data_IF_500019048276
#
_entry.id   IF_500019048276
#
_cell.length_a   1.000
_cell.length_b   1.000
_cell.length_c   1.000
_cell.angle_alpha   90.00
_cell.angle_beta   90.00
_cell.angle_gamma   90.00
#
_symmetry.space_group_name_H-M   'P 1'
#
loop_
_entity.id
_entity.type
_entity.pdbx_description
1 polymer ?
#
# COMPACT_ATOMS: atom_id res chain seq x y z
N UNK A 1 17.38 28.54 13.89
CA UNK A 1 16.62 28.85 12.32
C UNK A 1 16.45 27.74 11.62
N UNK A 2 15.37 27.06 11.60
CA UNK A 2 15.28 25.68 10.83
C UNK A 2 14.99 26.40 9.40
N UNK A 3 16.31 25.71 9.11
CA UNK A 3 16.36 25.58 7.12
C UNK A 3 14.91 25.07 6.59
N UNK A 4 14.26 25.35 6.05
CA UNK A 4 13.06 24.96 5.26
C UNK A 4 13.52 24.37 4.35
N UNK A 5 13.15 22.96 4.41
CA UNK A 5 13.34 21.84 3.55
C UNK A 5 12.25 22.08 2.38
N UNK A 6 12.39 23.33 1.42
CA UNK A 6 11.96 23.38 0.24
C UNK A 6 12.39 22.72 -0.86
N UNK A 7 11.96 21.70 -1.63
CA UNK A 7 12.31 20.73 -2.95
C UNK A 7 13.57 20.96 -3.50
N UNK A 8 14.41 19.23 -2.65
CA UNK A 8 15.35 19.43 -3.61
C UNK A 8 14.95 18.49 -4.63
N UNK A 9 14.80 19.07 -5.46
CA UNK A 9 15.34 18.16 -6.77
C UNK A 9 16.57 17.65 -6.76
N UNK A 10 16.84 16.35 -6.90
CA UNK A 10 18.40 15.93 -6.93
C UNK A 10 18.80 15.62 -8.22
N UNK A 11 19.84 16.40 -9.01
CA UNK A 11 20.46 16.54 -10.26
C UNK A 11 22.05 15.93 -9.80
N UNK A 12 22.53 15.68 -10.95
CA UNK A 12 24.19 15.31 -11.00
C UNK A 12 24.87 16.11 -10.36
N UNK A 13 24.24 16.88 -9.89
CA UNK A 13 25.24 18.52 -9.29
C UNK A 13 25.09 18.62 -8.21
N UNK A 14 23.90 18.28 -7.07
CA UNK A 14 23.41 18.61 -6.03
C UNK A 14 24.80 18.23 -4.50
N UNK A 15 25.07 18.74 -4.11
CA UNK A 15 26.06 18.69 -3.04
C UNK A 15 25.09 18.46 -1.49
N UNK A 16 25.31 17.48 -0.71
CA UNK A 16 24.76 16.99 0.36
C UNK A 16 24.94 17.68 1.43
N UNK A 17 23.83 17.77 1.98
CA UNK A 17 23.78 18.20 3.72
C UNK A 17 23.02 16.81 4.08
N UNK A 18 23.59 16.43 5.36
CA UNK A 18 23.90 14.82 6.20
C UNK A 18 22.52 15.59 6.98
N UNK A 19 21.50 14.48 7.32
CA UNK A 19 20.37 14.85 7.89
C UNK A 19 21.08 13.81 9.25
N UNK A 20 20.72 14.86 10.43
CA UNK A 20 21.05 14.07 12.04
C UNK A 20 19.82 13.01 11.97
N UNK A 21 19.22 12.47 11.47
CA UNK A 21 18.26 11.35 11.38
C UNK A 21 19.04 10.22 10.39
N UNK A 22 19.46 10.39 9.65
CA UNK A 22 19.96 9.84 8.46
C UNK A 22 21.08 8.48 8.86
N UNK A 23 21.59 7.65 7.91
CA UNK A 23 21.99 6.65 7.61
C UNK A 23 23.32 6.48 7.92
N UNK A 24 23.75 7.69 9.06
CA UNK A 24 25.29 7.99 8.78
C UNK A 24 26.13 6.74 9.71
N UNK A 25 24.63 5.91 10.68
CA UNK A 25 25.57 5.08 11.47
C UNK A 25 24.65 3.56 10.57
N UNK A 26 23.91 3.47 9.36
CA UNK A 26 23.26 2.02 8.92
C UNK A 26 24.63 1.94 7.86
N UNK A 27 25.53 0.81 8.28
CA UNK A 27 26.68 0.63 7.76
C UNK A 27 26.34 -0.44 5.99
N UNK A 28 25.38 -0.74 5.90
CA UNK A 28 25.14 -1.61 4.65
C UNK A 28 25.08 -0.63 3.84
N UNK A 29 24.35 1.20 3.87
CA UNK A 29 24.27 1.80 2.75
C UNK A 29 25.50 2.22 2.35
N UNK A 30 26.24 2.63 3.65
CA UNK A 30 27.48 3.38 3.02
C UNK A 30 28.44 2.00 2.53
N UNK A 31 28.54 0.92 2.74
CA UNK A 31 29.07 -0.31 2.15
C UNK A 31 28.69 -0.41 0.61
N UNK A 32 27.35 -0.40 0.45
CA UNK A 32 26.62 -0.24 -0.76
C UNK A 32 27.33 1.07 -1.73
N UNK A 33 27.20 2.13 -0.81
CA UNK A 33 27.58 3.16 -1.35
C UNK A 33 29.18 3.45 -1.97
N UNK A 34 30.13 2.83 -1.48
CA UNK A 34 31.60 2.77 -1.63
C UNK A 34 31.35 1.59 -2.71
N UNK A 35 30.83 0.64 -2.83
CA UNK A 35 31.06 -0.95 -3.80
C UNK A 35 30.59 -0.01 -4.70
N UNK A 36 29.31 0.72 -5.31
CA UNK A 36 28.66 1.46 -6.36
C UNK A 36 29.91 2.45 -6.62
N UNK A 37 30.42 3.43 -6.21
CA UNK A 37 31.21 4.67 -6.33
C UNK A 37 32.47 4.06 -6.91
N UNK A 38 33.24 3.10 -6.32
CA UNK A 38 34.35 2.76 -6.51
C UNK A 38 34.64 1.62 -7.61
N UNK A 39 33.26 0.99 -8.66
CA UNK A 39 33.46 0.33 -9.63
C UNK A 39 33.20 -1.10 -9.09
N UNK A 40 33.66 -1.45 -8.27
CA UNK A 40 34.14 -2.78 -7.34
C UNK A 40 32.66 -4.19 -8.04
N UNK A 41 31.82 -3.36 -7.59
CA UNK A 41 30.00 -3.90 -8.18
C UNK A 41 30.57 -5.20 -9.63
N UNK A 42 31.57 -4.39 -10.76
CA UNK A 42 31.66 -5.15 -11.69
C UNK A 42 32.57 -6.55 -11.59
N UNK A 43 32.77 -6.71 -10.22
CA UNK A 43 33.71 -7.86 -9.96
C UNK A 43 32.68 -9.06 -9.88
N UNK A 44 31.32 -8.96 -9.23
CA UNK A 44 30.33 -9.44 -9.11
C UNK A 44 29.60 -9.71 -10.36
N UNK A 45 29.85 -9.32 -11.35
CA UNK A 45 28.55 -9.29 -12.70
C UNK A 45 28.58 -11.08 -13.15
N UNK A 46 29.41 -11.72 -12.71
CA UNK A 46 29.39 -13.36 -13.45
C UNK A 46 29.64 -13.73 -11.86
N UNK A 47 29.45 -13.61 -10.64
CA UNK A 47 29.81 -14.36 -9.46
C UNK A 47 28.28 -15.07 -9.29
N UNK A 48 28.50 -16.81 -8.51
CA UNK A 48 27.39 -16.63 -7.85
C UNK A 48 26.30 -15.91 -7.08
N UNK A 49 24.98 -16.35 -6.79
CA UNK A 49 24.36 -15.05 -5.66
C UNK A 49 24.38 -15.90 -4.17
N UNK A 50 24.99 -17.35 -4.71
CA UNK A 50 24.88 -18.27 -3.04
C UNK A 50 26.03 -18.11 -2.41
N UNK A 51 27.12 -17.31 -2.39
CA UNK A 51 27.69 -16.76 -1.57
C UNK A 51 27.22 -15.87 -0.50
N UNK A 52 26.04 -14.72 -1.10
CA UNK A 52 25.64 -13.88 -0.32
C UNK A 52 24.27 -13.97 0.41
N UNK A 53 23.56 -15.22 0.24
CA UNK A 53 22.62 -16.56 0.79
C UNK A 53 22.69 -17.06 1.49
N UNK A 54 24.50 -17.42 1.50
CA UNK A 54 24.73 -18.28 2.98
C UNK A 54 25.10 -16.93 3.87
N UNK A 55 25.28 -15.87 3.86
CA UNK A 55 25.43 -14.99 4.81
C UNK A 55 24.40 -14.80 5.58
N UNK A 56 23.48 -14.65 4.70
CA UNK A 56 22.18 -14.38 5.51
C UNK A 56 21.65 -15.27 6.09
N UNK A 57 21.82 -16.47 5.81
CA UNK A 57 21.45 -18.11 6.70
C UNK A 57 21.99 -17.39 7.81
N UNK A 58 23.65 -16.96 7.92
CA UNK A 58 23.94 -16.78 9.13
C UNK A 58 23.58 -15.98 10.62
N UNK A 59 23.76 -14.99 9.51
CA UNK A 59 22.85 -13.64 9.95
C UNK A 59 21.58 -13.52 10.05
N UNK A 60 20.50 -14.02 9.49
CA UNK A 60 18.89 -14.09 10.02
C UNK A 60 18.71 -13.93 11.01
N UNK A 61 18.68 -15.65 11.78
CA UNK A 61 18.17 -15.75 13.13
C UNK A 61 18.17 -14.69 13.99
N UNK A 62 19.26 -14.33 13.79
CA UNK A 62 19.79 -12.84 14.82
C UNK A 62 18.61 -12.09 14.98
N UNK A 63 18.35 -11.60 13.52
CA UNK A 63 17.25 -10.54 13.56
C UNK A 63 15.68 -11.23 13.08
N UNK A 64 15.81 -12.41 13.60
CA UNK A 64 14.71 -13.13 13.16
C UNK A 64 13.73 -12.84 14.63
N UNK A 65 14.57 -12.90 15.74
CA UNK A 65 14.23 -12.64 17.28
C UNK A 65 13.48 -11.76 17.29
N UNK A 66 13.75 -10.64 17.04
CA UNK A 66 12.75 -9.24 16.86
C UNK A 66 11.48 -9.26 16.13
N UNK A 67 11.43 -9.91 15.00
CA UNK A 67 10.37 -9.59 13.88
C UNK A 67 9.66 -10.94 13.58
N UNK A 68 10.06 -11.76 14.37
CA UNK A 68 9.07 -12.87 13.96
C UNK A 68 7.24 -13.21 14.40
N UNK A 69 7.23 -12.60 16.32
CA UNK A 69 5.71 -12.29 16.51
C UNK A 69 4.86 -11.49 15.85
N UNK A 70 5.72 -10.51 14.82
CA UNK A 70 4.91 -9.40 13.96
C UNK A 70 4.48 -10.00 12.97
N UNK A 71 5.25 -10.91 12.24
CA UNK A 71 5.56 -11.68 10.86
C UNK A 71 4.33 -13.07 11.10
N UNK A 72 4.46 -13.68 12.33
CA UNK A 72 3.43 -14.95 12.96
C UNK A 72 1.97 -14.22 12.70
N UNK A 73 2.01 -13.15 13.11
CA UNK A 73 0.41 -13.01 13.67
C UNK A 73 0.04 -12.33 12.39
N UNK A 74 0.93 -11.44 11.33
CA UNK A 74 -0.08 -11.03 9.89
C UNK A 74 -0.17 -12.62 9.35
N UNK A 75 1.03 -13.29 9.50
CA UNK A 75 0.25 -14.68 8.47
C UNK A 75 -0.72 -15.09 8.77
N UNK A 76 -0.86 -15.80 9.95
CA UNK A 76 -1.72 -16.33 10.49
C UNK A 76 -3.47 -15.26 10.60
N UNK A 77 -3.46 -14.23 10.59
CA UNK A 77 -3.91 -13.39 9.88
C UNK A 77 -4.85 -13.50 8.55
N UNK A 78 -3.76 -13.37 7.64
CA UNK A 78 -3.99 -13.54 6.24
C UNK A 78 -3.99 -15.26 5.83
N UNK A 79 -3.61 -16.20 6.24
CA UNK A 79 -3.78 -17.55 5.96
C UNK A 79 -4.94 -18.03 7.08
N UNK A 80 -5.89 -18.64 6.75
CA UNK A 80 -7.03 -19.79 7.62
C UNK A 80 -5.89 -20.46 8.55
N UNK A 81 -6.23 -21.07 9.69
CA UNK A 81 -5.79 -21.93 10.42
C UNK A 81 -5.25 -23.40 9.46
N UNK A 82 -6.68 -24.11 9.37
CA UNK A 82 -6.92 -24.96 8.37
C UNK A 82 -5.89 -25.04 7.18
N UNK A 83 -5.36 -24.03 6.26
CA UNK A 83 -4.32 -24.02 5.30
C UNK A 83 -3.08 -24.31 5.94
N UNK A 84 -2.78 -23.44 7.12
CA UNK A 84 -0.95 -23.30 7.75
C UNK A 84 -1.19 -25.05 8.30
N UNK A 85 -2.16 -25.79 9.02
CA UNK A 85 -2.20 -26.94 9.24
C UNK A 85 -2.11 -28.02 8.14
N UNK A 86 -2.87 -28.00 6.68
CA UNK A 86 -2.75 -28.81 5.94
C UNK A 86 -1.71 -28.99 5.24
N UNK A 87 -0.60 -27.97 4.79
CA UNK A 87 0.45 -27.38 4.32
C UNK A 87 1.39 -27.81 5.39
N UNK A 88 1.28 -27.93 6.81
CA UNK A 88 2.94 -28.33 7.57
C UNK A 88 3.18 -26.82 7.70
N UNK A 89 2.89 -25.77 7.45
CA UNK A 89 3.76 -24.80 7.14
C UNK A 89 4.57 -23.85 9.13
N UNK A 90 5.85 -24.14 8.66
CA UNK A 90 6.68 -23.65 9.66
C UNK A 90 6.97 -22.34 9.66
N UNK A 91 5.75 -21.32 10.21
CA UNK A 91 6.02 -19.77 10.20
C UNK A 91 7.23 -19.22 10.87
N UNK A 92 7.68 -19.86 11.87
CA UNK A 92 9.62 -19.70 11.80
C UNK A 92 10.33 -20.10 10.39
N UNK A 93 10.31 -20.81 9.65
CA UNK A 93 10.84 -21.27 8.52
C UNK A 93 10.41 -20.04 7.15
N UNK A 94 9.40 -19.56 7.39
CA UNK A 94 8.63 -18.17 6.49
C UNK A 94 9.61 -16.99 7.14
N UNK A 95 9.43 -17.05 8.57
CA UNK A 95 10.03 -15.62 9.28
C UNK A 95 11.79 -15.47 9.12
N UNK A 96 11.96 -16.84 8.64
CA UNK A 96 13.78 -17.09 8.30
C UNK A 96 14.15 -16.68 6.59
N UNK A 97 13.02 -16.71 6.03
CA UNK A 97 12.74 -16.84 4.49
C UNK A 97 12.70 -15.34 4.03
N UNK A 98 11.79 -14.73 4.69
CA UNK A 98 11.90 -12.95 4.75
C UNK A 98 12.48 -11.94 5.25
N UNK A 99 13.24 -12.55 6.35
CA UNK A 99 15.21 -12.16 6.65
C UNK A 99 15.74 -12.09 5.71
N UNK A 100 16.34 -13.18 5.00
CA UNK A 100 17.12 -13.92 4.24
C UNK A 100 16.52 -13.13 2.97
N UNK A 101 15.51 -12.81 2.36
CA UNK A 101 15.34 -11.89 1.36
C UNK A 101 15.56 -10.72 1.32
N UNK A 102 15.27 -9.92 2.25
CA UNK A 102 15.74 -8.53 2.95
C UNK A 102 17.40 -8.52 2.79
N UNK A 103 18.01 -9.27 3.22
CA UNK A 103 19.54 -9.36 3.18
C UNK A 103 20.13 -9.31 1.19
N UNK A 104 18.73 -10.11 0.98
CA UNK A 104 19.79 -10.89 -0.51
C UNK A 104 19.04 -9.88 -1.61
N UNK A 105 17.79 -9.04 -1.44
CA UNK A 105 17.68 -7.43 -1.86
C UNK A 105 19.16 -6.68 -1.41
N UNK A 106 18.81 -6.47 -0.53
CA UNK A 106 19.90 -5.77 -0.35
C UNK A 106 21.85 -5.66 -1.36
N UNK A 107 22.09 -6.95 -1.41
CA UNK A 107 22.93 -7.23 -2.45
C UNK A 107 23.05 -7.66 -3.87
N UNK A 108 21.69 -7.26 -4.06
CA UNK A 108 20.76 -7.72 -5.42
C UNK A 108 21.47 -5.88 -5.72
N UNK A 109 20.77 -4.90 -5.12
CA UNK A 109 21.17 -3.46 -5.22
C UNK A 109 22.67 -3.22 -5.46
N UNK A 110 23.09 -3.68 -4.32
CA UNK A 110 24.43 -3.56 -4.31
C UNK A 110 25.94 -3.94 -4.79
N UNK A 111 25.36 -5.13 -5.73
CA UNK A 111 26.59 -5.89 -6.63
C UNK A 111 25.81 -5.91 -7.92
N UNK A 112 24.76 -6.30 -8.08
CA UNK A 112 24.05 -6.78 -9.53
C UNK A 112 22.81 -6.06 -10.06
N UNK A 113 22.75 -4.78 -9.14
CA UNK A 113 21.45 -4.01 -10.47
C UNK A 113 22.39 -3.16 -10.97
N UNK A 114 23.35 -2.70 -10.86
CA UNK A 114 24.64 -1.30 -11.64
C UNK A 114 25.28 -2.21 -12.43
N UNK A 115 25.18 -3.84 -12.42
CA UNK A 115 25.69 -4.54 -14.08
C UNK A 115 24.80 -4.64 -14.92
N UNK A 116 23.27 -3.91 -14.79
CA UNK A 116 22.52 -4.40 -15.48
C UNK A 116 22.76 -3.36 -16.80
N UNK A 117 22.85 -3.57 -18.05
CA UNK A 117 23.09 -2.59 -19.50
C UNK A 117 21.91 -3.00 -20.30
N UNK A 118 21.75 -2.37 -21.75
CA UNK A 118 20.96 -2.66 -22.47
C UNK A 118 21.66 -4.35 -22.91
N UNK A 119 22.44 -4.37 -23.10
CA UNK A 119 23.09 -5.65 -23.98
C UNK A 119 22.77 -7.07 -23.11
N UNK A 120 22.72 -6.74 -21.92
CA UNK A 120 22.76 -8.14 -20.92
C UNK A 120 21.50 -7.95 -19.87
N UNK A 121 20.04 -6.49 -20.07
CA UNK A 121 19.22 -6.98 -18.92
C UNK A 121 18.74 -8.55 -19.21
N UNK A 122 18.31 -9.18 -20.40
CA UNK A 122 17.55 -10.41 -20.52
C UNK A 122 18.26 -10.97 -19.57
N UNK A 123 19.82 -11.35 -19.37
CA UNK A 123 20.23 -12.25 -18.30
C UNK A 123 19.50 -12.10 -17.02
N UNK A 124 19.12 -10.88 -16.42
CA UNK A 124 18.90 -10.70 -15.37
C UNK A 124 17.51 -10.10 -15.39
N UNK A 125 16.55 -10.03 -16.40
CA UNK A 125 14.88 -9.58 -15.97
C UNK A 125 14.56 -10.11 -17.56
N UNK A 126 13.19 -11.12 -17.23
CA UNK A 126 12.70 -11.69 -18.28
C UNK A 126 11.27 -10.49 -18.09
N UNK A 127 11.25 -9.58 -19.43
CA UNK A 127 10.25 -9.13 -19.33
C UNK A 127 8.42 -9.86 -20.10
N UNK A 128 7.31 -9.61 -19.58
CA UNK A 128 6.41 -9.53 -19.88
C UNK A 128 5.28 -8.62 -19.92
N UNK A 129 4.19 -8.40 -21.31
CA UNK A 129 3.93 -6.90 -21.22
C UNK A 129 4.03 -5.81 -21.20
N UNK A 130 5.44 -5.37 -21.91
CA UNK A 130 5.82 -4.53 -22.40
C UNK A 130 5.59 -3.17 -22.81
N UNK A 131 4.84 -4.58 -24.11
CA UNK A 131 3.99 -3.63 -25.38
C UNK A 131 2.63 -3.02 -24.52
N UNK A 132 2.65 -3.07 -23.37
CA UNK A 132 1.34 -2.08 -22.50
C UNK A 132 1.92 -0.68 -22.38
N UNK A 133 2.96 -0.87 -21.59
CA UNK A 133 4.03 0.50 -21.31
C UNK A 133 4.26 1.27 -23.00
N UNK A 134 5.05 0.64 -23.76
CA UNK A 134 4.72 1.27 -25.03
C UNK A 134 3.84 1.50 -25.65
N UNK A 135 2.71 1.17 -25.91
CA UNK A 135 1.14 1.80 -26.46
C UNK A 135 0.90 2.45 -25.80
N UNK A 136 1.34 2.72 -24.08
CA UNK A 136 0.74 3.63 -23.41
C UNK A 136 1.54 4.71 -23.23
N UNK A 137 2.70 5.11 -23.67
CA UNK A 137 3.66 6.29 -24.05
C UNK A 137 3.39 6.63 -25.41
N UNK A 138 3.27 5.78 -26.37
CA UNK A 138 2.73 6.01 -27.43
C UNK A 138 1.36 7.16 -27.44
N UNK A 139 0.72 7.39 -26.76
CA UNK A 139 -0.63 8.35 -26.28
C UNK A 139 -0.04 9.44 -25.47
N UNK A 140 1.78 9.54 -25.28
CA UNK A 140 2.23 10.84 -25.51
C UNK A 140 1.13 11.71 -24.21
N UNK A 141 1.08 11.24 -23.16
CA UNK A 141 -0.01 11.71 -21.73
C UNK A 141 1.08 10.95 -20.29
N UNK A 142 1.91 9.88 -20.75
CA UNK A 142 3.26 9.67 -19.48
C UNK A 142 2.36 7.88 -18.71
N UNK A 143 2.55 7.40 -17.99
CA UNK A 143 2.47 6.43 -17.42
C UNK A 143 1.95 6.29 -15.67
N UNK A 144 1.06 5.95 -15.24
CA UNK A 144 1.39 5.52 -13.97
C UNK A 144 1.75 3.90 -13.74
N UNK A 145 2.82 3.64 -12.85
CA UNK A 145 2.70 2.26 -12.43
C UNK A 145 2.99 2.05 -11.27
N UNK A 146 1.76 1.53 -10.65
CA UNK A 146 1.51 0.86 -9.47
C UNK A 146 2.03 -0.31 -8.92
N UNK A 147 2.92 -0.12 -7.93
CA UNK A 147 3.69 -1.68 -7.58
C UNK A 147 3.39 -1.72 -6.16
N UNK A 148 3.59 -2.82 -5.70
CA UNK A 148 4.01 -3.43 -4.29
C UNK A 148 5.58 -3.75 -3.87
N UNK A 149 5.43 -3.15 -2.42
CA UNK A 149 6.90 -4.10 -2.31
C UNK A 149 7.05 -5.51 -1.83
N UNK A 150 6.54 -5.96 -3.07
CA UNK A 150 7.06 -7.87 -3.49
C UNK A 150 8.30 -8.11 -4.73
N UNK A 151 9.16 -8.67 -3.95
CA UNK A 151 10.28 -9.90 -4.79
C UNK A 151 10.88 -8.23 -5.09
N UNK A 152 11.12 -8.75 -6.63
CA UNK A 152 12.77 -7.50 -6.97
C UNK A 152 11.84 -6.50 -7.05
N UNK A 153 11.52 -5.19 -6.44
CA UNK A 153 11.11 -3.97 -6.35
C UNK A 153 11.69 -2.78 -7.48
N UNK A 154 13.05 -2.94 -7.89
CA UNK A 154 14.01 -1.97 -8.81
C UNK A 154 13.59 -2.71 -9.97
N UNK A 155 13.75 -4.01 -10.01
CA UNK A 155 14.13 -4.57 -11.62
C UNK A 155 13.05 -4.37 -12.52
N UNK A 156 11.38 -3.65 -12.15
CA UNK A 156 10.57 -2.84 -13.26
C UNK A 156 11.37 -1.81 -13.77
N UNK A 157 12.27 -0.87 -12.77
CA UNK A 157 12.60 0.37 -12.77
C UNK A 157 13.69 -0.04 -14.27
N UNK A 158 14.67 -0.93 -13.55
CA UNK A 158 16.21 -1.36 -13.95
C UNK A 158 15.50 -1.85 -15.81
N UNK A 159 14.70 -2.40 -15.46
CA UNK A 159 14.03 -3.12 -16.68
C UNK A 159 13.48 -2.10 -18.52
N UNK A 160 12.74 -0.89 -17.42
CA UNK A 160 12.42 0.04 -18.47
C UNK A 160 13.39 1.14 -18.67
N UNK A 161 13.97 1.46 -17.84
CA UNK A 161 15.97 1.97 -17.87
C UNK A 161 16.54 1.38 -19.11
N UNK A 162 16.21 0.68 -19.42
CA UNK A 162 17.30 -0.13 -20.72
C UNK A 162 16.37 -0.84 -22.07
N UNK A 163 15.16 0.04 -22.11
CA UNK A 163 13.95 -0.05 -23.11
C UNK A 163 14.45 1.02 -23.88
N UNK A 164 14.01 1.14 -24.71
CA UNK A 164 13.82 2.13 -26.30
C UNK A 164 12.15 1.77 -26.71
N UNK A 165 11.58 3.23 -27.07
CA UNK A 165 10.38 2.73 -27.59
C UNK A 165 10.66 3.76 -28.77
N UNK A 166 9.44 3.79 -29.94
CA UNK A 166 9.42 4.40 -31.30
C UNK A 166 7.82 5.45 -30.54
N UNK A 167 8.18 6.77 -30.58
CA UNK A 167 6.69 8.08 -30.61
C UNK A 167 7.33 8.78 -31.82
N UNK A 168 6.51 8.37 -32.81
CA UNK A 168 6.23 9.52 -34.26
C UNK A 168 7.62 9.37 -34.95
N UNK A 169 7.72 7.80 -34.80
CA UNK A 169 9.05 7.67 -35.70
C UNK A 169 10.48 7.76 -35.38
N UNK A 170 10.50 8.57 -33.88
CA UNK A 170 11.74 8.54 -33.28
C UNK A 170 11.60 7.55 -32.17
N UNK A 171 13.23 6.78 -32.16
CA UNK A 171 13.31 6.00 -30.62
C UNK A 171 13.71 6.91 -29.94
N UNK A 172 13.24 6.93 -28.96
CA UNK A 172 14.05 7.30 -27.28
C UNK A 172 14.16 6.23 -26.48
N UNK A 173 14.97 6.57 -25.29
CA UNK A 173 14.89 5.64 -24.01
C UNK A 173 12.99 6.08 -23.45
N UNK A 174 13.27 4.96 -22.34
CA UNK A 174 12.39 4.95 -21.34
C UNK A 174 12.20 5.55 -20.33
N UNK A 175 11.97 6.59 -19.91
CA UNK A 175 12.10 7.75 -18.81
C UNK A 175 11.47 7.63 -17.30
N UNK A 176 12.12 7.19 -16.57
CA UNK A 176 11.37 6.74 -15.52
C UNK A 176 11.62 7.56 -14.02
N UNK A 177 10.23 7.67 -13.21
CA UNK A 177 10.61 8.38 -12.18
C UNK A 177 9.93 7.43 -11.04
N UNK A 178 10.79 7.65 -10.08
CA UNK A 178 10.75 7.01 -8.45
C UNK A 178 10.27 8.02 -7.46
N UNK A 179 9.51 7.62 -6.55
CA UNK A 179 9.28 8.53 -5.85
C UNK A 179 9.50 7.96 -4.27
N UNK A 180 10.23 8.94 -3.73
CA UNK A 180 11.46 8.17 -2.83
C UNK A 180 11.77 8.76 -1.22
N UNK A 181 11.63 8.55 -0.41
CA UNK A 181 11.79 9.51 1.08
C UNK A 181 12.62 9.96 1.17
N UNK A 182 13.38 10.80 1.69
CA UNK A 182 14.43 11.65 1.92
C UNK A 182 15.64 10.66 2.63
N UNK A 183 15.30 9.60 3.64
CA UNK A 183 16.17 8.28 3.97
C UNK A 183 16.74 7.66 3.01
N UNK A 184 16.06 7.17 1.44
CA UNK A 184 16.74 6.35 0.79
C UNK A 184 17.28 7.46 -0.05
N UNK A 185 17.24 8.78 -0.07
CA UNK A 185 18.16 9.23 -1.07
C UNK A 185 19.58 8.42 -1.69
N UNK A 186 20.08 8.64 -0.27
CA UNK A 186 21.42 8.28 -0.75
C UNK A 186 22.08 6.93 -1.20
N UNK A 187 21.13 5.54 -1.09
CA UNK A 187 20.84 4.57 -2.21
C UNK A 187 21.17 5.02 -3.43
N UNK A 188 19.73 5.81 -4.10
CA UNK A 188 19.64 6.40 -5.34
C UNK A 188 20.57 7.31 -5.94
N UNK A 189 21.35 7.95 -5.03
CA UNK A 189 22.51 8.86 -5.89
C UNK A 189 23.33 8.05 -7.18
N UNK A 190 23.82 7.43 -6.67
CA UNK A 190 25.06 6.40 -7.43
C UNK A 190 23.86 6.19 -8.65
N UNK A 191 22.69 5.25 -8.54
CA UNK A 191 21.95 5.06 -9.92
C UNK A 191 21.84 6.66 -10.61
N UNK A 192 21.06 7.43 -9.78
CA UNK A 192 20.93 8.82 -10.85
C UNK A 192 21.81 9.50 -11.61
N UNK A 193 23.37 8.83 -11.02
CA UNK A 193 24.72 9.36 -11.75
C UNK A 193 24.80 8.33 -13.39
N UNK A 194 24.25 6.59 -12.94
CA UNK A 194 24.86 6.37 -13.78
C UNK A 194 23.76 6.34 -15.01
N UNK A 195 22.65 6.39 -14.56
CA UNK A 195 21.40 7.02 -15.49
C UNK A 195 20.71 7.61 -15.83
N UNK A 196 20.90 8.67 -17.33
CA UNK A 196 20.51 9.87 -17.50
C UNK A 196 18.76 9.75 -17.81
N UNK A 197 18.29 8.66 -17.68
CA UNK A 197 16.84 8.62 -18.23
C UNK A 197 16.23 8.02 -16.59
N UNK A 198 16.51 8.49 -15.25
CA UNK A 198 16.37 8.26 -14.22
C UNK A 198 16.03 9.64 -13.30
N UNK A 199 14.57 9.28 -12.69
CA UNK A 199 14.40 10.69 -12.12
C UNK A 199 14.09 10.16 -10.62
N UNK A 200 14.33 11.32 -9.96
CA UNK A 200 13.72 10.74 -8.72
C UNK A 200 13.02 11.93 -7.78
N UNK A 201 11.45 12.08 -7.28
CA UNK A 201 11.18 12.96 -6.82
C UNK A 201 11.39 12.81 -4.97
N UNK A 202 12.33 13.35 -4.26
CA UNK A 202 12.53 13.11 -3.06
C UNK A 202 11.94 13.56 -1.79
N UNK A 203 10.71 13.64 -1.15
CA UNK A 203 10.00 13.88 -0.51
C UNK A 203 9.40 13.24 0.72
N UNK A 204 9.32 14.23 1.93
CA UNK A 204 7.97 13.59 3.00
C UNK A 204 7.09 14.02 3.71
N UNK A 205 6.68 14.99 2.17
CA UNK A 205 5.90 15.88 2.06
C UNK A 205 4.65 15.56 0.56
N UNK A 206 3.67 14.83 0.83
CA UNK A 206 2.75 14.10 -0.13
C UNK A 206 1.65 15.33 -0.49
N UNK A 207 2.21 16.69 0.09
CA UNK A 207 1.20 17.96 -0.83
C UNK A 207 2.34 18.15 -2.10
N UNK A 208 3.18 17.94 -1.96
CA UNK A 208 3.75 18.69 -2.92
C UNK A 208 4.46 17.32 -4.12
N UNK A 209 4.04 16.43 -3.54
CA UNK A 209 4.28 15.14 -5.26
C UNK A 209 3.34 15.33 -6.32
N UNK A 210 1.71 16.32 -6.10
CA UNK A 210 1.08 16.54 -7.39
C UNK A 210 1.47 17.09 -8.08
N UNK A 211 2.29 18.23 -7.98
CA UNK A 211 2.83 18.99 -9.05
C UNK A 211 4.40 18.55 -9.88
N UNK A 212 4.92 17.99 -8.93
CA UNK A 212 6.04 16.92 -9.29
C UNK A 212 6.04 16.26 -10.36
N UNK A 213 4.52 14.97 -9.95
CA UNK A 213 4.55 13.66 -10.82
C UNK A 213 3.34 14.50 -11.93
N UNK A 214 2.94 15.88 -12.29
CA UNK A 214 2.19 16.46 -13.02
C UNK A 214 3.48 16.42 -14.06
N UNK A 215 4.00 17.15 -13.46
CA UNK A 215 5.10 17.97 -14.38
C UNK A 215 5.61 16.42 -15.24
N UNK A 216 6.08 15.60 -14.66
CA UNK A 216 6.91 14.62 -15.17
C UNK A 216 5.57 13.83 -16.07
N UNK A 217 4.31 13.39 -15.88
CA UNK A 217 3.52 12.65 -17.03
C UNK A 217 3.34 13.96 -17.99
N UNK A 218 3.18 15.13 -18.25
CA UNK A 218 3.26 15.94 -19.15
C UNK A 218 4.10 15.76 -20.15
N UNK A 219 5.85 15.54 -19.29
CA UNK A 219 6.91 14.73 -20.41
C UNK A 219 6.68 13.75 -20.69
N UNK A 220 5.48 13.09 -20.41
CA UNK A 220 5.30 11.62 -21.41
C UNK A 220 6.62 10.44 -20.68
N UNK A 221 6.29 10.31 -19.08
CA UNK A 221 7.26 9.59 -18.14
C UNK A 221 6.74 8.72 -17.55
N UNK A 222 7.60 7.66 -17.30
CA UNK A 222 6.88 6.54 -16.84
C UNK A 222 7.02 6.69 -15.10
N UNK A 223 6.21 6.78 -14.08
CA UNK A 223 5.71 7.06 -13.00
C UNK A 223 5.57 6.28 -12.14
N UNK A 224 6.78 5.28 -10.99
CA UNK A 224 6.23 4.51 -10.52
C UNK A 224 5.88 4.67 -9.12
N UNK A 225 4.59 3.96 -8.41
CA UNK A 225 4.20 4.73 -7.34
C UNK A 225 4.12 3.27 -6.42
N UNK A 226 4.40 3.08 -4.70
CA UNK A 226 4.12 2.00 -4.53
C UNK A 226 2.94 1.96 -3.49
N UNK A 227 1.95 1.01 -4.25
CA UNK A 227 0.92 1.30 -4.22
C UNK A 227 0.37 0.70 -2.52
N UNK A 228 0.84 -0.02 -2.33
CA UNK A 228 1.25 -0.74 -0.67
C UNK A 228 1.98 0.33 0.14
N UNK A 229 2.69 1.75 0.42
CA UNK A 229 3.00 2.42 0.65
C UNK A 229 2.05 3.47 1.12
N UNK A 230 1.43 2.45 2.06
CA UNK A 230 0.29 3.84 2.60
C UNK A 230 -0.12 4.28 3.96
N UNK A 231 -0.79 5.24 4.49
CA UNK A 231 -1.14 5.71 5.67
C UNK A 231 -2.33 5.52 6.62
N UNK A 232 -2.08 5.73 7.88
CA UNK A 232 -3.58 5.47 8.50
C UNK A 232 -4.72 6.04 8.04
N UNK A 233 -4.36 7.34 7.49
CA UNK A 233 -5.30 8.22 7.53
C UNK A 233 -5.86 8.39 6.23
N UNK A 234 -5.49 7.37 5.06
CA UNK A 234 -6.05 7.46 3.71
C UNK A 234 -7.51 6.59 3.50
N UNK A 235 -7.89 6.64 2.26
CA UNK A 235 -8.83 6.11 2.12
C UNK A 235 -8.65 4.77 1.99
N UNK A 236 -9.62 4.02 2.30
CA UNK A 236 -9.59 2.12 2.47
C UNK A 236 -10.34 1.63 1.37
N UNK A 237 -10.07 0.29 0.55
CA UNK A 237 -10.89 -0.86 0.42
C UNK A 237 -10.49 -1.88 0.67
N UNK A 238 -11.68 -2.92 0.21
CA UNK A 238 -11.32 -4.22 0.62
C UNK A 238 -9.75 -4.82 -0.05
N UNK A 239 -8.84 -5.37 0.48
CA UNK A 239 -7.52 -5.99 0.51
C UNK A 239 -7.51 -6.83 -0.91
N UNK A 240 -8.41 -7.81 -1.13
CA UNK A 240 -8.88 -8.64 -2.04
C UNK A 240 -10.46 -8.76 -2.61
N UNK A 241 -10.51 -7.62 -3.36
CA UNK A 241 -12.17 -7.92 -3.46
C UNK A 241 -12.97 -8.89 -3.79
N UNK A 242 -14.22 -9.55 -3.46
CA UNK A 242 -14.72 -10.66 -3.90
C UNK A 242 -14.26 -12.49 -3.22
N UNK A 243 -13.22 -12.02 -2.00
CA UNK A 243 -12.78 -12.81 -1.52
C UNK A 243 -13.00 -12.70 0.13
N UNK A 244 -14.37 -13.18 0.25
CA UNK A 244 -14.99 -12.96 1.77
C UNK A 244 -13.82 -13.09 3.36
N UNK A 245 -12.62 -14.03 2.97
CA UNK A 245 -11.49 -14.07 3.65
C UNK A 245 -10.47 -12.64 3.51
N UNK A 246 -10.17 -12.09 2.68
CA UNK A 246 -9.69 -10.68 2.37
C UNK A 246 -10.14 -9.40 2.31
N UNK A 247 -11.73 -9.73 2.13
CA UNK A 247 -12.49 -8.20 2.43
C UNK A 247 -12.20 -7.53 3.64
N UNK A 248 -11.43 -7.62 4.51
CA UNK A 248 -10.45 -6.74 5.13
C UNK A 248 -10.26 -5.27 4.47
N UNK A 249 -10.29 -4.42 5.29
CA UNK A 249 -10.24 -3.00 4.28
C UNK A 249 -8.28 -2.32 4.98
N UNK A 250 -8.05 -2.26 3.60
CA UNK A 250 -6.77 -1.56 3.96
C UNK A 250 -6.53 -0.01 2.79
N UNK A 251 -5.55 0.94 4.02
CA UNK A 251 -5.86 1.95 3.02
C UNK A 251 -4.97 1.79 1.49
N UNK A 252 -4.79 3.02 0.98
CA UNK A 252 -4.02 3.34 -0.70
C UNK A 252 -3.96 4.30 -0.67
N UNK A 253 -2.87 4.68 -1.32
CA UNK A 253 -2.66 6.16 -2.16
C UNK A 253 -3.39 6.57 -3.20
N UNK A 254 -4.23 7.87 -3.09
CA UNK A 254 -5.11 8.05 -3.91
C UNK A 254 -4.40 9.03 -5.37
N UNK A 255 -3.21 8.74 -5.05
CA UNK A 255 -2.39 10.32 -6.27
C UNK A 255 -2.58 9.48 -7.87
N UNK A 256 -2.96 7.60 -7.62
CA UNK A 256 -2.94 7.42 -8.84
C UNK A 256 -4.49 7.34 -9.17
N UNK A 257 -5.17 7.21 -8.32
CA UNK A 257 -6.57 7.73 -9.15
C UNK A 257 -6.65 9.03 -9.41
N UNK A 258 -6.37 10.04 -8.64
CA UNK A 258 -6.19 11.49 -8.82
C UNK A 258 -5.94 11.88 -10.25
N UNK A 259 -4.94 11.32 -10.59
CA UNK A 259 -4.07 11.12 -11.91
C UNK A 259 -4.79 10.65 -12.93
N UNK A 260 -5.10 9.45 -12.58
CA UNK A 260 -5.94 8.65 -13.67
C UNK A 260 -7.26 9.10 -13.96
N UNK A 261 -8.34 9.46 -12.85
CA UNK A 261 -9.17 10.34 -13.03
C UNK A 261 -9.28 11.44 -14.08
N UNK A 262 -8.45 12.65 -13.31
CA UNK A 262 -8.49 14.10 -13.94
C UNK A 262 -8.09 14.10 -15.10
N UNK A 263 -6.53 13.49 -15.71
CA UNK A 263 -6.05 13.48 -17.46
C UNK A 263 -6.37 12.66 -17.59
N UNK A 264 -6.61 11.34 -17.38
CA UNK A 264 -6.75 9.89 -17.96
C UNK A 264 -5.50 9.35 -18.34
N UNK A 265 -4.76 9.63 -17.19
CA UNK A 265 -3.63 8.65 -17.34
C UNK A 265 -3.40 7.39 -17.09
N UNK A 266 -3.17 6.55 -17.95
CA UNK A 266 -2.89 5.23 -18.22
C UNK A 266 -2.29 4.61 -16.72
N UNK A 267 -3.12 4.00 -16.31
CA UNK A 267 -2.69 2.71 -14.82
C UNK A 267 -2.46 0.87 -15.35
N UNK A 268 -1.11 1.03 -15.13
CA UNK A 268 -0.53 -0.11 -16.25
C UNK A 268 0.35 -0.60 -14.67
N UNK A 269 -0.30 -1.73 -13.89
CA UNK A 269 0.12 -2.67 -12.67
C UNK A 269 1.73 -3.16 -12.99
N UNK A 270 2.57 -3.40 -11.97
CA UNK A 270 3.58 -4.41 -12.27
C UNK A 270 4.14 -4.39 -10.96
N UNK A 271 4.43 -6.33 -11.29
CA UNK A 271 4.84 -7.16 -10.26
C UNK A 271 6.30 -7.36 -11.07
N UNK A 272 7.20 -8.12 -9.67
CA UNK A 272 8.67 -8.30 -9.95
C UNK A 272 8.65 -9.77 -9.25
N UNK A 273 8.93 -10.80 -9.65
CA UNK A 273 8.95 -12.64 -9.35
C UNK A 273 10.28 -12.90 -9.34
N UNK A 274 11.13 -12.81 -8.44
CA UNK A 274 12.30 -13.74 -8.74
C UNK A 274 12.22 -15.12 -8.75
N UNK A 275 13.13 -15.25 -9.96
CA UNK A 275 13.35 -16.74 -10.67
C UNK A 275 14.00 -17.75 -9.86
N UNK A 276 15.47 -18.04 -10.13
CA UNK A 276 16.54 -18.59 -9.99
C UNK A 276 16.71 -18.28 -8.27
N UNK A 277 17.03 -17.14 -7.91
CA UNK A 277 17.71 -16.18 -7.05
C UNK A 277 17.00 -14.62 -7.19
N UNK A 278 17.58 -14.00 -6.28
CA UNK A 278 17.14 -12.70 -6.32
C UNK A 278 18.05 -11.58 -7.53
N UNK A 279 19.08 -12.21 -7.74
CA UNK A 279 19.73 -11.58 -9.04
C UNK A 279 18.77 -11.89 -10.24
N UNK A 280 17.85 -12.49 -10.52
CA UNK A 280 16.94 -12.55 -11.75
C UNK A 280 15.12 -12.53 -11.28
N UNK A 281 15.00 -12.21 -11.97
CA UNK A 281 13.21 -11.96 -11.95
C UNK A 281 12.63 -11.73 -13.73
N UNK A 282 11.12 -12.33 -13.34
CA UNK A 282 10.07 -11.91 -14.00
C UNK A 282 9.60 -10.93 -14.02
N UNK A 283 9.72 -9.46 -14.70
CA UNK A 283 9.18 -8.46 -14.57
C UNK A 283 8.08 -8.65 -15.13
N UNK A 284 6.60 -8.66 -14.92
CA UNK A 284 5.40 -8.02 -15.39
C UNK A 284 4.78 -7.10 -15.75
N UNK A 285 4.44 -6.47 -16.54
CA UNK A 285 3.66 -5.64 -16.74
C UNK A 285 2.16 -6.10 -16.90
N UNK A 286 0.98 -5.43 -16.69
CA UNK A 286 -0.55 -5.94 -16.65
C UNK A 286 -1.36 -5.30 -17.43
N UNK A 287 -2.24 -5.66 -18.46
CA UNK A 287 -3.09 -4.65 -18.86
C UNK A 287 -3.26 -3.43 -18.42
N UNK A 288 -2.93 -2.41 -19.15
CA UNK A 288 -4.05 -1.31 -18.55
C UNK A 288 -5.05 -1.03 -18.06
N UNK A 289 -5.36 -0.67 -16.61
CA UNK A 289 -6.64 -0.47 -16.10
C UNK A 289 -7.11 0.53 -16.46
N UNK A 290 -7.97 0.64 -17.64
CA UNK A 290 -8.86 1.41 -18.00
C UNK A 290 -10.65 1.08 -17.62
N UNK A 291 -10.56 2.60 -16.04
CA UNK A 291 -12.03 2.30 -15.76
C UNK A 291 -13.32 2.81 -16.54
N UNK A 292 -13.17 3.32 -17.31
CA UNK A 292 -14.21 3.63 -18.73
C UNK A 292 -14.30 2.48 -19.61
N UNK A 293 -13.14 1.63 -20.21
CA UNK A 293 -13.43 0.48 -20.71
C UNK A 293 -14.17 -1.09 -19.89
N UNK A 294 -14.30 -0.45 -18.39
CA UNK A 294 -14.37 -2.39 -17.83
C UNK A 294 -15.61 -2.39 -18.44
N UNK A 295 -15.85 -3.84 -18.48
CA UNK A 295 -16.96 -4.26 -18.95
C UNK A 295 -17.67 -5.18 -17.86
N UNK A 296 -19.18 -4.37 -17.50
CA UNK A 296 -19.90 -4.85 -15.98
C UNK A 296 -20.17 -6.49 -16.78
N UNK A 297 -20.19 -7.05 -17.79
CA UNK A 297 -20.70 -8.65 -18.30
C UNK A 297 -19.62 -9.22 -17.17
N UNK A 298 -18.13 -8.72 -17.07
CA UNK A 298 -16.87 -9.58 -17.19
C UNK A 298 -16.21 -9.25 -15.35
N UNK A 299 -17.46 -8.25 -14.75
CA UNK A 299 -17.34 -8.33 -13.48
C UNK A 299 -17.99 -9.08 -12.03
N UNK A 300 -17.59 -9.58 -11.09
CA UNK A 300 -18.65 -10.02 -10.15
C UNK A 300 -19.57 -8.84 -10.10
N UNK A 301 -20.99 -9.72 -9.74
CA UNK A 301 -22.08 -8.75 -9.20
C UNK A 301 -21.87 -8.25 -8.72
N UNK A 302 -21.18 -7.69 -7.57
CA UNK A 302 -21.21 -7.01 -6.86
C UNK A 302 -20.43 -5.55 -7.46
N UNK A 303 -19.73 -5.76 -8.11
CA UNK A 303 -18.78 -4.58 -8.81
C UNK A 303 -19.82 -4.02 -10.40
N UNK A 304 -20.73 -4.94 -10.87
CA UNK A 304 -21.48 -4.82 -11.96
C UNK A 304 -22.07 -3.26 -11.72
N UNK A 305 -22.58 -3.31 -10.95
CA UNK A 305 -23.92 -1.81 -10.28
C UNK A 305 -22.33 -0.47 -10.36
N UNK A 306 -21.31 -1.05 -9.34
CA UNK A 306 -20.44 0.13 -9.82
C UNK A 306 -19.98 0.41 -10.89
N UNK A 307 -19.58 -0.33 -11.63
CA UNK A 307 -19.09 -0.15 -13.24
C UNK A 307 -20.43 0.71 -13.79
N UNK A 308 -21.11 0.35 -13.38
CA UNK A 308 -22.97 0.83 -14.30
C UNK A 308 -22.91 2.14 -13.92
N UNK A 309 -23.11 2.95 -12.60
CA UNK A 309 -22.68 3.82 -11.74
C UNK A 309 -21.84 4.75 -12.63
N UNK A 310 -20.51 4.26 -12.79
CA UNK A 310 -19.05 4.96 -12.89
C UNK A 310 -19.55 5.37 -14.19
N UNK A 311 -20.29 4.78 -15.69
CA UNK A 311 -20.55 5.03 -16.75
C UNK A 311 -21.54 6.12 -17.10
N UNK A 312 -22.34 5.56 -16.04
CA UNK A 312 -23.73 7.03 -15.95
C UNK A 312 -23.51 7.90 -15.11
N UNK A 313 -21.93 8.24 -15.05
CA UNK A 313 -21.37 9.16 -14.19
C UNK A 313 -22.11 9.98 -12.73
N UNK A 314 -22.58 8.59 -12.29
CA UNK A 314 -23.15 9.09 -11.01
C UNK A 314 -22.32 8.57 -9.83
N UNK A 315 -20.87 8.57 -9.57
CA UNK A 315 -20.28 7.84 -9.04
C UNK A 315 -19.45 9.65 -8.55
N UNK A 316 -19.10 9.68 -7.19
CA UNK A 316 -18.69 10.75 -6.64
C UNK A 316 -16.76 9.97 -6.87
N UNK A 317 -16.30 11.65 -6.65
CA UNK A 317 -14.75 11.34 -6.83
C UNK A 317 -13.83 10.08 -5.57
N UNK A 318 -14.60 10.40 -4.74
CA UNK A 318 -14.15 9.17 -3.64
C UNK A 318 -14.38 7.61 -4.04
N UNK A 319 -15.78 7.51 -4.72
CA UNK A 319 -16.17 6.13 -5.08
C UNK A 319 -15.27 5.88 -6.20
N UNK A 320 -15.04 7.01 -7.54
CA UNK A 320 -14.25 6.58 -8.46
C UNK A 320 -12.71 6.18 -8.37
N UNK A 321 -11.83 7.10 -7.32
CA UNK A 321 -10.45 6.96 -6.52
C UNK A 321 -10.67 5.32 -6.02
N UNK A 322 -11.77 4.74 -5.09
CA UNK A 322 -11.70 3.52 -4.76
C UNK A 322 -11.88 2.63 -5.44
N UNK A 323 -12.34 2.36 -6.22
CA UNK A 323 -12.78 1.61 -7.27
C UNK A 323 -11.87 1.43 -8.31
N UNK A 324 -10.45 2.44 -8.93
CA UNK A 324 -9.61 2.17 -8.97
C UNK A 324 -8.48 1.40 -8.25
N UNK A 325 -8.32 2.03 -6.84
CA UNK A 325 -7.43 0.97 -6.03
C UNK A 325 -8.23 -0.24 -5.68
N UNK A 326 -9.65 -0.73 -5.87
CA UNK A 326 -9.46 -1.88 -5.66
C UNK A 326 -9.31 -2.70 -6.89
N UNK A 327 -9.51 -2.49 -7.82
CA UNK A 327 -8.88 -3.12 -9.20
C UNK A 327 -7.37 -3.43 -9.48
N UNK A 328 -6.62 -2.19 -8.91
CA UNK A 328 -5.04 -2.65 -8.23
C UNK A 328 -4.79 -3.18 -7.68
N UNK A 329 -6.07 -3.79 -6.50
CA UNK A 329 -5.60 -4.56 -5.60
C UNK A 329 -5.92 -5.63 -6.10
N UNK A 330 -7.15 -5.91 -6.78
CA UNK A 330 -7.33 -7.09 -7.81
C UNK A 330 -6.15 -7.90 -8.30
N UNK A 331 -5.05 -6.92 -9.24
CA UNK A 331 -4.05 -7.30 -9.90
C UNK A 331 -3.02 -7.92 -8.97
N UNK A 332 -2.55 -6.77 -8.15
CA UNK A 332 -1.13 -7.01 -7.39
C UNK A 332 -1.57 -7.92 -6.30
N UNK A 333 -2.09 -8.15 -5.54
CA UNK A 333 -2.33 -8.50 -3.98
C UNK A 333 -2.28 -10.38 -3.65
N UNK A 334 -3.05 -10.91 -5.10
CA UNK A 334 -3.37 -12.18 -5.16
C UNK A 334 -1.70 -12.34 -5.26
N UNK A 335 -0.32 -11.66 -5.67
CA UNK A 335 0.80 -12.57 -5.83
C UNK A 335 1.62 -12.26 -4.22
N UNK A 336 1.36 -11.21 -3.40
CA UNK A 336 1.63 -11.13 -2.27
C UNK A 336 1.10 -12.43 -1.34
N UNK A 337 0.21 -13.09 -1.51
CA UNK A 337 -0.57 -13.98 -0.97
C UNK A 337 0.24 -15.33 -1.46
N UNK A 338 0.40 -15.52 -3.13
CA UNK A 338 1.14 -16.57 -3.37
C UNK A 338 2.56 -16.74 -2.78
N UNK A 339 3.21 -15.37 -2.95
CA UNK A 339 4.90 -15.36 -2.34
C UNK A 339 4.93 -14.30 -1.05
N UNK A 340 4.34 -15.10 -0.03
CA UNK A 340 4.91 -14.68 1.17
C UNK A 340 5.98 -13.96 1.88
N UNK A 341 6.89 -14.68 1.31
CA UNK A 341 8.01 -14.38 1.82
C UNK A 341 8.62 -13.22 0.89
N UNK A 342 8.33 -13.15 -0.36
CA UNK A 342 8.66 -11.90 -1.06
C UNK A 342 7.96 -10.55 -0.35
N UNK A 343 6.92 -10.48 -0.27
CA UNK A 343 5.85 -9.10 0.49
C UNK A 343 6.64 -8.27 1.50
N UNK A 344 7.62 -7.78 1.34
CA UNK A 344 8.34 -6.72 2.63
C UNK A 344 7.77 -5.89 3.03
N UNK A 345 6.54 -5.65 2.78
CA UNK A 345 5.12 -4.61 3.37
C UNK A 345 4.36 -5.55 4.51
N UNK A 346 4.47 -7.18 4.56
CA UNK A 346 3.45 -7.86 5.67
C UNK A 346 4.18 -7.85 7.11
N UNK A 347 5.34 -7.17 6.85
CA UNK A 347 6.05 -6.49 8.86
C UNK A 347 4.94 -5.31 9.16
N UNK A 348 4.64 -4.71 8.21
CA UNK A 348 4.00 -3.40 8.88
C UNK A 348 2.64 -3.36 8.88
N UNK A 349 2.10 -4.69 8.25
CA UNK A 349 0.85 -4.49 7.43
C UNK A 349 -0.24 -4.00 8.59
N UNK A 350 -0.46 -4.71 10.05
CA UNK A 350 -1.11 -4.20 10.95
C UNK A 350 -0.81 -2.62 11.72
N UNK A 351 0.29 -2.32 11.39
CA UNK A 351 0.75 -0.63 11.99
C UNK A 351 0.27 0.01 10.89
N UNK A 352 0.28 -0.36 9.52
CA UNK A 352 -0.62 0.60 8.85
C UNK A 352 -1.94 0.42 7.92
N UNK A 353 -2.17 -0.21 8.56
CA UNK A 353 -3.57 -0.56 8.76
C UNK A 353 -4.44 -0.45 9.94
N UNK A 354 -4.04 -0.11 10.86
CA UNK A 354 -4.81 0.67 12.26
C UNK A 354 -5.56 1.29 11.92
N UNK A 355 -6.60 1.20 13.00
CA UNK A 355 -8.16 2.22 12.79
C UNK A 355 -8.59 2.43 14.47
N UNK A 356 -8.31 2.86 15.34
CA UNK A 356 -8.77 2.39 16.45
C UNK A 356 -9.69 3.99 17.13
N UNK A 357 -10.47 3.11 18.05
CA UNK A 357 -11.87 4.09 18.95
C UNK A 357 -10.97 4.10 20.38
N UNK A 358 -10.31 5.06 20.48
CA UNK A 358 -9.39 5.50 21.52
C UNK A 358 -10.35 6.27 22.81
N UNK A 359 -10.81 5.89 24.12
CA UNK A 359 -11.48 6.19 24.90
C UNK A 359 -10.44 6.24 26.38
N UNK A 360 -10.07 7.75 26.30
CA UNK A 360 -9.29 8.39 27.48
C UNK A 360 -10.39 8.92 28.47
N UNK A 361 -10.53 8.28 29.80
CA UNK A 361 -11.22 8.52 30.92
C UNK A 361 -12.28 8.78 31.05
N UNK A 362 -13.15 8.25 30.52
CA UNK A 362 -14.32 8.39 29.87
C UNK A 362 -15.60 8.37 31.41
N UNK A 363 -16.42 9.49 31.35
CA UNK A 363 -17.24 8.70 33.23
C UNK A 363 -19.22 8.83 33.08
N UNK A 364 -19.45 8.97 31.56
CA UNK A 364 -21.13 9.13 31.24
C UNK A 364 -20.69 8.71 29.75
N UNK A 365 -22.30 7.48 29.71
CA UNK A 365 -22.97 7.01 28.46
C UNK A 365 -22.59 7.92 27.39
N UNK A 366 -23.22 9.07 27.78
CA UNK A 366 -23.00 10.16 26.66
C UNK A 366 -21.92 10.41 25.81
N UNK A 367 -20.60 10.48 26.97
CA UNK A 367 -19.10 10.70 26.10
C UNK A 367 -18.73 9.18 25.14
N UNK A 368 -19.15 8.24 25.68
CA UNK A 368 -18.86 6.69 25.41
C UNK A 368 -19.53 6.60 24.07
N UNK A 369 -20.92 7.32 23.51
CA UNK A 369 -21.24 6.91 22.21
C UNK A 369 -21.02 7.57 21.27
N UNK A 370 -21.04 9.03 22.11
CA UNK A 370 -20.47 9.98 20.99
C UNK A 370 -18.88 9.87 20.25
N UNK A 371 -17.75 9.23 21.30
CA UNK A 371 -16.80 8.67 20.47
C UNK A 371 -16.81 8.32 19.84
N UNK A 372 -17.45 6.92 20.02
CA UNK A 372 -18.12 5.35 19.32
C UNK A 372 -18.64 6.06 17.83
N UNK A 373 -19.91 6.90 17.81
CA UNK A 373 -20.36 7.60 16.71
C UNK A 373 -19.28 8.31 16.20
N UNK A 374 -18.82 9.12 16.24
CA UNK A 374 -18.21 10.05 15.55
C UNK A 374 -16.91 9.10 14.53
N UNK A 375 -16.09 8.49 15.53
CA UNK A 375 -15.24 7.74 15.23
C UNK A 375 -15.33 6.26 13.67
N UNK A 376 -17.10 5.97 14.18
CA UNK A 376 -17.74 5.14 13.23
C UNK A 376 -18.09 6.07 11.81
N UNK A 377 -19.07 7.25 11.66
CA UNK A 377 -18.55 8.33 10.95
C UNK A 377 -17.49 8.48 10.55
N UNK A 378 -16.40 8.82 11.10
CA UNK A 378 -15.32 8.90 10.11
C UNK A 378 -14.54 7.80 9.41
N UNK A 379 -14.52 6.25 10.10
CA UNK A 379 -14.44 5.04 9.39
C UNK A 379 -15.64 5.13 8.36
N UNK A 380 -16.69 5.28 8.18
CA UNK A 380 -17.43 5.14 7.07
C UNK A 380 -16.77 6.43 6.07
N UNK A 381 -16.38 7.41 6.20
CA UNK A 381 -15.93 8.75 5.56
C UNK A 381 -14.80 8.36 4.84
N UNK A 382 -14.09 7.39 5.06
CA UNK A 382 -12.55 7.24 5.01
C UNK A 382 -12.41 5.36 4.29
N UNK A 383 -13.44 4.92 4.09
CA UNK A 383 -14.00 3.50 3.91
C UNK A 383 -14.34 3.24 2.25
N UNK A 384 -14.43 2.64 1.33
CA UNK A 384 -15.55 1.74 0.35
C UNK A 384 -15.46 0.59 0.08
N UNK A 385 -16.36 0.32 0.28
CA UNK A 385 -17.20 -1.07 0.06
C UNK A 385 -18.30 -1.05 -1.45
N UNK A 386 -18.18 -2.22 -2.14
CA UNK A 386 -19.34 -1.85 -3.17
C UNK A 386 -20.87 -2.47 -2.88
N UNK A 387 -21.06 -1.52 -3.24
CA UNK A 387 -22.93 -2.04 -2.84
C UNK A 387 -22.92 -1.45 -1.31
N UNK A 388 -22.68 -0.51 -0.50
CA UNK A 388 -22.85 -0.45 0.75
C UNK A 388 -23.99 0.89 1.00
N UNK A 389 -24.66 0.96 1.74
CA UNK A 389 -25.61 1.54 1.68
C UNK A 389 -25.40 3.29 2.60
N UNK A 390 -24.33 3.58 2.41
CA UNK A 390 -24.01 4.73 3.07
C UNK A 390 -24.64 5.66 3.24
N UNK A 391 -26.01 5.88 2.48
CA UNK A 391 -26.70 7.22 2.68
C UNK A 391 -27.48 6.78 4.06
N UNK A 392 -28.33 5.21 3.42
CA UNK A 392 -29.01 5.01 4.87
C UNK A 392 -28.21 4.81 6.35
N UNK A 393 -26.76 4.10 6.27
CA UNK A 393 -25.82 4.03 7.17
C UNK A 393 -25.85 5.40 8.15
N UNK A 394 -25.52 6.39 7.19
CA UNK A 394 -25.58 7.79 7.74
C UNK A 394 -26.82 8.70 8.18
N UNK A 395 -27.82 7.73 7.77
CA UNK A 395 -29.27 8.76 8.42
C UNK A 395 -29.34 7.65 9.62
N UNK A 396 -29.20 6.30 10.07
CA UNK A 396 -29.38 5.92 11.38
C UNK A 396 -28.06 6.21 12.61
N UNK A 397 -27.14 6.72 11.63
CA UNK A 397 -25.88 7.03 12.64
C UNK A 397 -26.53 8.72 13.33
N UNK A 398 -27.43 9.56 12.54
CA UNK A 398 -27.84 10.49 12.65
C UNK A 398 -28.95 10.41 13.81
N UNK A 399 -29.62 9.42 13.70
CA UNK A 399 -30.80 8.94 14.95
C UNK A 399 -30.24 8.62 16.04
N UNK A 400 -29.24 7.77 16.17
CA UNK A 400 -28.33 7.73 17.19
C UNK A 400 -27.56 8.89 17.93
N UNK A 401 -27.52 9.73 17.06
CA UNK A 401 -26.53 10.87 17.74
C UNK A 401 -27.81 11.53 18.47
N UNK A 402 -29.20 11.35 17.86
CA UNK A 402 -30.14 12.19 18.30
C UNK A 402 -30.67 11.26 19.85
N UNK A 403 -30.79 10.30 19.67
CA UNK A 403 -30.83 9.55 21.06
C UNK A 403 -30.05 9.67 22.27
N UNK A 404 -28.70 10.02 21.81
CA UNK A 404 -27.28 9.85 22.83
C UNK A 404 -27.75 11.42 23.01
N UNK A 405 -28.17 12.37 22.67
CA UNK A 405 -27.69 13.47 23.33
C UNK A 405 -29.34 13.78 24.35
N UNK A 406 -29.70 12.65 24.58
CA UNK A 406 -30.65 12.27 25.96
C UNK A 406 -29.62 12.51 27.04
N UNK A 407 -28.95 11.25 26.88
CA UNK A 407 -27.82 11.01 27.68
C UNK A 407 -26.93 12.02 28.53
N UNK A 408 -26.90 13.34 27.62
CA UNK A 408 -26.39 14.36 28.01
C UNK A 408 -26.71 14.36 29.37
N UNK A 409 -28.04 15.04 29.85
CA UNK A 409 -28.91 15.98 30.56
C UNK A 409 -28.75 14.57 32.11
N UNK A 410 -28.66 13.11 31.82
CA UNK A 410 -29.07 12.44 32.50
C UNK A 410 -28.02 12.42 33.72
N UNK A 411 -28.40 12.51 35.29
CA UNK A 411 -27.17 12.50 36.11
C UNK A 411 -27.25 10.60 36.41
N UNK A 412 -27.85 10.11 36.18
CA UNK A 412 -28.00 8.43 36.37
C UNK A 412 -27.16 7.44 35.45
N UNK A 413 -27.24 8.49 34.00
CA UNK A 413 -26.00 7.57 32.89
C UNK A 413 -24.63 7.75 32.94
N UNK A 414 -24.23 7.03 34.02
CA UNK A 414 -22.99 7.05 34.53
C UNK A 414 -21.65 5.81 33.78
N UNK A 415 -20.99 6.09 33.18
CA UNK A 415 -20.15 4.79 32.86
C UNK A 415 -18.92 4.78 33.20
N UNK A 416 -17.85 3.68 33.86
CA UNK A 416 -16.26 4.03 34.01
C UNK A 416 -15.76 3.59 33.10
N UNK A 417 -14.61 4.27 32.03
CA UNK A 417 -13.92 3.60 30.96
C UNK A 417 -12.69 4.02 30.90
N UNK A 418 -11.96 3.45 31.53
CA UNK A 418 -10.11 4.00 31.53
C UNK A 418 -9.75 3.29 30.90
N UNK A 419 -9.21 3.92 29.72
CA UNK A 419 -7.93 4.10 29.30
C UNK A 419 -7.68 2.91 27.99
N UNK A 420 -8.86 2.21 27.29
CA UNK A 420 -9.10 1.67 26.45
C UNK A 420 -9.21 2.13 25.00
N UNK A 421 -9.35 1.35 23.98
CA UNK A 421 -9.45 1.26 22.79
C UNK A 421 -10.29 0.30 21.87
N UNK A 422 -10.84 0.60 20.64
CA UNK A 422 -11.55 -0.69 19.96
C UNK A 422 -10.81 -0.69 18.70
N UNK A 423 -9.99 -1.71 19.08
CA UNK A 423 -9.69 -1.65 17.11
C UNK A 423 -10.34 -2.24 16.32
N UNK A 424 -10.65 -1.60 15.10
CA UNK A 424 -11.08 -1.84 13.92
C UNK A 424 -10.65 -1.71 12.69
N UNK A 425 -9.61 -1.93 12.69
CA UNK A 425 -8.23 -1.71 11.39
C UNK A 425 -8.13 -3.23 10.81
N UNK A 426 -7.99 -3.35 9.91
CA UNK A 426 -8.08 -5.11 9.07
C UNK A 426 -9.22 -5.47 9.23
N UNK A 427 -10.64 -5.09 9.20
CA UNK A 427 -11.98 -5.10 9.26
C UNK A 427 -12.97 -5.12 7.99
N UNK A 428 -14.17 -5.18 7.60
CA UNK A 428 -14.83 -4.87 6.21
C UNK A 428 -15.73 -3.89 7.53
N UNK A 429 -16.52 -3.26 6.96
CA UNK A 429 -17.12 -2.47 7.54
C UNK A 429 -18.70 -3.32 8.60
N UNK A 430 -18.90 -4.39 7.72
CA UNK A 430 -19.83 -4.86 8.54
C UNK A 430 -18.87 -5.18 9.84
N UNK A 431 -17.97 -6.05 10.16
CA UNK A 431 -17.10 -6.62 10.83
C UNK A 431 -16.62 -5.41 11.56
N UNK A 432 -16.83 -4.50 11.19
CA UNK A 432 -16.34 -3.10 12.62
C UNK A 432 -17.23 -2.69 12.92
N UNK A 433 -18.25 -2.63 12.62
CA UNK A 433 -19.69 -2.20 12.79
C UNK A 433 -20.13 -3.20 13.85
N UNK A 434 -20.41 -4.61 13.69
CA UNK A 434 -20.55 -5.42 14.62
C UNK A 434 -19.66 -5.54 16.03
N UNK A 435 -18.31 -5.33 15.72
CA UNK A 435 -17.59 -5.05 16.79
C UNK A 435 -17.78 -4.04 17.48
N UNK A 436 -17.73 -2.75 17.13
CA UNK A 436 -18.11 -1.69 17.46
C UNK A 436 -19.37 -1.77 18.59
N UNK A 437 -20.63 -1.91 17.95
CA UNK A 437 -22.06 -2.35 17.98
C UNK A 437 -21.86 -3.18 19.51
N UNK A 438 -21.50 -4.55 19.71
CA UNK A 438 -21.51 -5.38 20.17
C UNK A 438 -20.74 -5.20 21.32
N UNK A 439 -20.01 -4.53 21.72
CA UNK A 439 -19.18 -3.83 23.03
C UNK A 439 -20.03 -2.16 23.16
N UNK A 440 -20.74 -1.37 22.93
CA UNK A 440 -21.47 -0.73 23.01
C UNK A 440 -22.81 -0.94 23.69
N UNK A 441 -23.25 -2.64 23.23
CA UNK A 441 -24.39 -2.84 23.86
C UNK A 441 -24.43 -3.38 25.37
N UNK A 442 -22.97 -4.53 24.99
CA UNK A 442 -22.87 -5.02 26.29
C UNK A 442 -22.45 -4.13 27.53
N UNK A 443 -21.75 -2.83 27.01
CA UNK A 443 -21.25 -1.64 28.28
C UNK A 443 -22.70 -1.60 28.68
N UNK A 444 -24.09 -1.27 28.26
CA UNK A 444 -25.11 -0.86 29.11
C UNK A 444 -25.36 -1.19 30.13
N UNK A 445 -25.91 -0.35 31.44
CA UNK A 445 -26.61 -0.61 32.72
C UNK A 445 -27.75 -1.36 32.40
N UNK A 446 -28.43 -2.01 33.26
CA UNK A 446 -29.69 -1.81 33.81
C UNK A 446 -30.86 -1.07 33.29
N UNK A 447 -30.15 0.21 33.92
CA UNK A 447 -30.93 1.37 33.87
C UNK A 447 -30.61 1.91 32.64
N UNK A 448 -29.76 2.16 31.85
CA UNK A 448 -29.78 2.23 30.32
C UNK A 448 -30.44 1.72 29.11
N UNK A 449 -30.69 0.30 29.45
CA UNK A 449 -31.25 -0.51 29.03
C UNK A 449 -32.89 -0.57 28.78
N UNK A 450 -33.29 0.47 30.06
CA UNK A 450 -34.84 0.29 30.90
C UNK A 450 -35.36 2.09 29.93
N UNK A 451 -34.27 2.55 30.56
CA UNK A 451 -34.78 4.06 30.41
C UNK A 451 -34.16 4.85 28.29
N UNK A 452 -33.57 3.83 27.76
CA UNK A 452 -33.53 4.03 26.36
C UNK A 452 -33.17 3.57 25.70
N UNK A 453 -34.53 2.31 25.64
CA UNK A 453 -34.51 1.33 24.68
C UNK A 453 -34.18 1.48 23.12
N UNK A 454 -34.46 2.61 22.55
CA UNK A 454 -34.46 2.30 21.10
C UNK A 454 -32.90 3.19 20.80
N UNK A 455 -32.13 3.02 21.76
CA UNK A 455 -30.42 2.54 21.51
C UNK A 455 -30.54 1.58 20.90
N UNK A 456 -31.30 0.22 21.74
CA UNK A 456 -30.69 -0.92 21.15
C UNK A 456 -31.28 -1.44 19.62
N UNK A 457 -32.56 -0.47 19.37
CA UNK A 457 -33.45 -0.94 18.27
C UNK A 457 -32.52 -0.04 17.15
N UNK A 458 -32.12 0.82 17.10
CA UNK A 458 -31.21 1.89 16.23
C UNK A 458 -29.65 0.85 16.00
N UNK A 459 -28.76 1.01 17.06
CA UNK A 459 -27.81 -0.34 16.93
C UNK A 459 -28.00 -1.36 16.24
N UNK A 460 -29.32 -2.57 16.40
CA UNK A 460 -29.46 -3.21 15.46
C UNK A 460 -29.65 -3.24 14.08
N UNK A 461 -30.52 -1.82 13.76
CA UNK A 461 -31.06 -1.41 12.64
C UNK A 461 -29.74 -0.94 11.52
N UNK A 462 -28.93 -0.72 12.36
CA UNK A 462 -27.56 0.18 11.94
C UNK A 462 -26.69 -1.35 11.12
N UNK A 463 -26.35 -2.62 12.39
CA UNK A 463 -25.53 -3.48 11.83
C UNK A 463 -26.45 -4.21 10.59
N UNK A 464 -28.09 -4.31 10.55
CA UNK A 464 -28.61 -4.56 9.35
C UNK A 464 -28.12 -4.55 8.23
N UNK A 465 -28.33 -3.00 8.29
CA UNK A 465 -27.95 -2.21 7.09
C UNK A 465 -26.62 -3.20 6.28
N UNK A 466 -25.23 -3.94 6.58
CA UNK A 466 -24.49 -4.56 6.35
C UNK A 466 -24.98 -5.94 5.60
N UNK A 467 -26.06 -6.30 6.35
CA UNK A 467 -26.43 -8.00 5.43
C UNK A 467 -27.52 -7.17 4.07
#
# INVERSE_FOLDING_TARGET
>A
MAVTNRDRRLDKNTSMKIHKNFFDYNIFFRITHFIQSTGRHKFFERKSFLRFRFLTIIFGPLIVKKGFPTLENAWKFLYPPSFLEKHNINLKRWALQIISYIFEFFFEITFFMPNHSPKNISRFIKMEGFEHIEAALQKKKGVLVPIIHLGELYHPTSALLRKTVTIDNKTQKVEVVGIVSPENEFLLRQFLKMWDNVFAIVTGKFSDLEKEIEKHLKQNRVVFVMHDYFNKHQNRVPFIFGKKKYDFLIPFPQLLAYFHNKYGIPVIPSNSFPQKDMSRSLVKFYPPINMQELDPLNEPPLLREEVLKLRKGLMSEREKNSLLALKINQVLYPSALEYPFYWQMVYTLFKRSQFRIYFDDITTYFEFYTILLHRLKQFMEKTYEPERKDKEIFKVLEKLTEEIELLHKDPKAKILFRKKYIEIGLLSSKAAFNKAVSIALARRSIYIKKEFPNLQVLFLELVSLFD
#
